data_IF_245548906284
#
_entry.id   IF_245548906284
#
_cell.length_a   1.000
_cell.length_b   1.000
_cell.length_c   1.000
_cell.angle_alpha   90.00
_cell.angle_beta   90.00
_cell.angle_gamma   90.00
#
_symmetry.space_group_name_H-M   'P 1'
#
loop_
_entity.id
_entity.type
_entity.pdbx_description
1 polymer ?
#
# COMPACT_ATOMS: atom_id res chain seq x y z
N UNK A 1 -4.97 -11.31 -6.72
CA UNK A 1 -5.96 -11.11 -5.74
C UNK A 1 -6.03 -9.02 -5.40
N UNK A 2 -6.42 -8.31 -4.85
CA UNK A 2 -5.72 -7.11 -4.05
C UNK A 2 -6.46 -6.97 -2.89
N UNK A 3 -5.33 -7.26 -2.40
CA UNK A 3 -5.91 -7.81 -0.72
C UNK A 3 -6.41 -6.16 -0.06
N UNK A 4 -8.05 -6.58 0.15
CA UNK A 4 -8.82 -5.74 1.03
C UNK A 4 -8.21 -5.51 2.20
N UNK A 5 -6.70 -5.32 2.55
CA UNK A 5 -6.40 -4.77 4.26
C UNK A 5 -6.96 -3.93 4.75
N UNK A 6 -7.98 -3.69 6.08
CA UNK A 6 -8.34 -2.66 5.88
C UNK A 6 -6.77 -1.41 6.92
N UNK A 7 -7.19 -0.47 5.97
CA UNK A 7 -6.33 0.70 5.67
C UNK A 7 -5.85 1.24 7.26
N UNK A 8 -6.38 0.90 8.01
CA UNK A 8 -6.23 1.13 9.38
C UNK A 8 -5.08 0.38 10.29
N UNK A 9 -4.39 -0.82 9.44
CA UNK A 9 -3.28 -1.49 9.69
C UNK A 9 -2.56 -1.42 8.59
N UNK A 10 -2.55 -0.90 7.68
CA UNK A 10 -1.83 -0.74 6.21
C UNK A 10 0.19 -0.66 6.51
N UNK A 11 0.44 -0.15 7.98
CA UNK A 11 1.54 0.25 8.55
C UNK A 11 2.43 -0.76 8.88
N UNK A 12 1.25 -1.87 9.97
CA UNK A 12 1.56 -3.39 10.45
C UNK A 12 1.84 -4.34 9.53
N UNK A 13 1.17 -4.33 8.27
CA UNK A 13 1.21 -5.46 7.25
C UNK A 13 2.66 -5.76 6.80
N UNK A 14 2.50 -7.10 6.72
CA UNK A 14 3.89 -7.50 6.41
C UNK A 14 3.75 -7.12 5.07
N UNK A 15 4.94 -6.68 4.35
CA UNK A 15 5.26 -6.95 3.07
C UNK A 15 5.20 -8.28 2.16
N UNK A 16 4.39 -7.99 0.99
CA UNK A 16 4.24 -9.27 0.36
C UNK A 16 4.93 -8.65 -1.33
N UNK A 17 4.89 -9.57 -2.28
CA UNK A 17 4.93 -9.00 -3.54
C UNK A 17 3.91 -8.38 -4.52
N UNK A 18 2.54 -8.92 -3.44
CA UNK A 18 1.59 -7.94 -4.15
C UNK A 18 1.57 -6.40 -3.50
N UNK A 19 1.37 -6.43 -2.36
CA UNK A 19 1.33 -5.15 -2.03
C UNK A 19 2.73 -4.18 -2.16
N UNK A 20 3.56 -4.67 -2.54
CA UNK A 20 5.52 -3.79 -2.84
C UNK A 20 4.96 -3.69 -4.44
N UNK A 21 4.29 -4.46 -5.08
CA UNK A 21 3.58 -4.16 -6.77
C UNK A 21 2.60 -2.88 -6.47
N UNK A 22 1.91 -3.08 -5.69
CA UNK A 22 0.71 -2.39 -5.20
C UNK A 22 1.68 -0.74 -5.11
N UNK A 23 2.15 -0.53 -3.70
CA UNK A 23 2.74 0.65 -3.37
C UNK A 23 3.41 1.58 -4.64
N UNK A 24 4.40 0.58 -5.47
CA UNK A 24 5.23 1.32 -6.51
C UNK A 24 3.68 1.84 -7.70
N UNK A 25 3.03 1.24 -7.79
CA UNK A 25 1.85 1.53 -9.41
C UNK A 25 0.88 1.84 -9.02
N UNK A 26 0.13 2.10 -7.70
CA UNK A 26 -0.76 2.86 -7.25
C UNK A 26 0.07 2.90 -5.86
N UNK A 27 0.64 4.39 -6.11
CA UNK A 27 1.10 5.17 -4.82
C UNK A 27 -0.58 5.37 -3.98
N UNK A 28 -0.58 4.92 -2.57
CA UNK A 28 -1.74 4.92 -1.90
C UNK A 28 -1.22 5.25 -0.59
N UNK A 29 -0.01 6.14 -0.72
CA UNK A 29 -0.04 7.18 0.37
C UNK A 29 -0.85 7.82 -0.04
N UNK A 30 -1.98 8.31 0.95
CA UNK A 30 -3.44 8.83 1.15
C UNK A 30 -3.04 10.23 1.26
N UNK A 31 -1.73 10.44 2.32
CA UNK A 31 -1.47 11.72 2.50
C UNK A 31 -0.53 12.48 1.46
N UNK A 32 0.25 11.76 0.19
CA UNK A 32 1.15 12.03 -0.54
C UNK A 32 0.35 13.07 -1.38
N UNK A 33 1.09 14.42 -1.75
CA UNK A 33 0.41 15.80 -2.08
C UNK A 33 1.73 16.15 -3.09
N UNK A 34 1.74 16.19 -4.20
CA UNK A 34 2.55 16.73 -5.46
C UNK A 34 3.09 18.19 -5.03
N UNK A 35 1.89 18.98 -5.59
CA UNK A 35 1.90 20.38 -5.07
C UNK A 35 1.22 21.20 -3.98
N UNK A 36 1.74 22.02 -3.68
CA UNK A 36 1.37 22.64 -2.33
C UNK A 36 1.97 22.04 -0.89
N UNK A 37 2.16 22.94 0.24
CA UNK A 37 1.73 22.61 1.48
C UNK A 37 0.60 21.75 2.43
N UNK A 38 0.46 20.86 2.43
CA UNK A 38 -0.73 20.58 3.26
C UNK A 38 -0.72 21.05 5.02
N UNK A 39 -1.55 21.39 5.28
CA UNK A 39 -1.78 21.42 6.41
C UNK A 39 -2.88 19.93 7.08
N UNK A 40 -3.56 19.87 6.86
CA UNK A 40 -4.14 18.49 6.45
C UNK A 40 -5.34 17.58 5.52
N UNK A 41 -5.29 16.54 5.82
CA UNK A 41 -5.59 15.96 4.22
C UNK A 41 -7.11 15.08 4.80
N UNK A 42 -7.92 15.16 5.08
CA UNK A 42 -8.85 13.91 4.69
C UNK A 42 -9.46 13.10 3.55
N UNK A 43 -9.50 11.71 4.48
CA UNK A 43 -9.22 10.88 3.40
C UNK A 43 -10.57 9.91 4.04
N UNK A 44 -11.58 9.75 3.03
CA UNK A 44 -12.93 8.72 3.28
C UNK A 44 -12.55 7.39 2.35
N UNK A 45 -12.53 6.72 2.82
CA UNK A 45 -12.91 4.89 1.86
C UNK A 45 -14.41 4.42 2.31
N UNK A 46 -14.64 3.94 0.93
CA UNK A 46 -16.04 2.94 1.17
C UNK A 46 -15.21 1.52 0.34
N UNK A 47 -15.20 0.53 1.58
CA UNK A 47 -15.18 -0.27 0.89
C UNK A 47 -15.57 -1.78 1.07
N UNK A 48 -16.32 -2.02 -0.04
CA UNK A 48 -16.97 -3.28 0.13
C UNK A 48 -16.18 -4.79 -0.26
N UNK A 49 -16.65 -5.34 0.86
CA UNK A 49 -16.30 -6.75 0.99
C UNK A 49 -16.94 -7.58 0.51
N UNK A 50 -16.59 -9.01 0.39
CA UNK A 50 -16.96 -10.15 -0.44
C UNK A 50 -18.60 -10.56 0.21
N UNK A 51 -18.96 -10.83 1.55
CA UNK A 51 -20.18 -10.93 1.68
C UNK A 51 -21.13 -9.57 2.13
N UNK A 52 -20.47 -8.68 1.19
CA UNK A 52 -21.31 -7.33 1.08
C UNK A 52 -21.07 -6.54 1.98
N UNK A 53 -20.57 -6.94 3.16
CA UNK A 53 -20.15 -5.95 4.21
C UNK A 53 -19.68 -4.63 3.67
N UNK A 54 -20.06 -3.02 4.03
CA UNK A 54 -19.58 -2.19 3.43
C UNK A 54 -19.16 -1.25 4.54
N UNK A 55 -17.68 -0.72 4.82
CA UNK A 55 -16.96 -0.41 5.79
C UNK A 55 -16.79 1.08 5.17
N UNK A 56 -17.22 2.32 6.27
CA UNK A 56 -16.36 3.55 5.91
C UNK A 56 -15.62 3.91 7.03
N UNK A 57 -14.32 4.12 6.26
CA UNK A 57 -12.70 4.46 7.31
C UNK A 57 -12.57 5.99 6.40
N UNK A 58 -12.33 6.81 8.05
CA UNK A 58 -12.25 7.98 8.07
C UNK A 58 -10.68 8.16 8.40
N UNK A 59 -10.18 8.42 7.40
CA UNK A 59 -8.42 8.43 8.24
C UNK A 59 -7.70 10.45 7.73
N UNK A 60 -7.85 11.12 8.83
CA UNK A 60 -7.32 12.38 9.09
C UNK A 60 -5.92 12.83 8.92
N UNK A 61 -5.18 13.49 8.48
CA UNK A 61 -3.42 13.50 8.20
C UNK A 61 -3.52 14.74 8.73
N UNK A 62 -2.80 14.99 9.48
CA UNK A 62 -2.25 16.35 10.25
C UNK A 62 -1.21 16.16 10.27
N UNK A 63 -0.62 17.66 9.09
CA UNK A 63 0.89 17.97 8.81
C UNK A 63 1.55 18.93 10.14
N UNK A 64 2.42 18.62 10.52
CA UNK A 64 3.14 19.44 12.00
C UNK A 64 4.61 20.09 10.90
N UNK A 65 5.39 20.88 11.38
CA UNK A 65 6.58 21.25 11.21
C UNK A 65 7.36 20.15 11.64
N UNK A 66 8.76 20.15 10.61
CA UNK A 66 9.37 18.84 10.71
C UNK A 66 9.34 17.45 10.46
N UNK A 67 8.42 17.55 9.39
CA UNK A 67 8.08 16.20 8.48
C UNK A 67 7.25 15.00 9.95
N UNK A 68 7.14 15.34 10.49
CA UNK A 68 5.96 14.68 11.56
C UNK A 68 3.97 15.33 10.55
N UNK A 69 3.69 13.76 10.97
CA UNK A 69 2.05 13.75 10.93
C UNK A 69 1.79 12.92 11.66
N UNK A 70 0.72 13.67 12.14
CA UNK A 70 -0.72 13.04 12.77
C UNK A 70 -1.55 12.30 12.26
N UNK A 71 -1.94 10.61 12.82
CA UNK A 71 -2.83 10.80 11.55
C UNK A 71 -4.02 10.43 12.93
N UNK A 72 -5.07 9.87 12.46
CA UNK A 72 -6.50 9.35 13.16
C UNK A 72 -6.99 8.85 12.30
N UNK A 73 -7.68 7.37 12.59
CA UNK A 73 -7.94 6.38 11.87
C UNK A 73 -9.57 6.51 12.59
N UNK A 74 -10.89 6.70 11.66
CA UNK A 74 -12.32 6.35 12.08
C UNK A 74 -13.26 4.98 11.27
N UNK A 75 -13.16 4.20 12.00
CA UNK A 75 -14.47 2.93 11.08
C UNK A 75 -15.89 3.29 11.94
N UNK A 76 -16.34 3.56 10.77
CA UNK A 76 -18.33 3.61 11.38
C UNK A 76 -17.93 4.70 12.12
N UNK A 77 -17.49 5.90 12.30
CA UNK A 77 -17.47 6.99 12.95
C UNK A 77 -16.89 6.48 14.83
N UNK A 78 -16.20 5.50 14.95
CA UNK A 78 -15.39 5.00 16.15
C UNK A 78 -13.75 5.16 15.77
N UNK A 79 -13.36 5.99 16.62
CA UNK A 79 -11.96 6.26 16.43
C UNK A 79 -11.26 4.36 16.60
N UNK A 80 -10.23 4.15 15.80
CA UNK A 80 -9.73 2.79 15.48
C UNK A 80 -8.31 3.01 16.00
N UNK A 81 -7.57 3.99 15.44
CA UNK A 81 -6.12 4.45 15.48
C UNK A 81 -5.95 6.09 15.40
N UNK A 82 -5.05 5.70 16.21
CA UNK A 82 -3.91 7.28 17.27
C UNK A 82 -2.77 7.00 16.16
N UNK A 83 -2.12 8.00 15.62
CA UNK A 83 -1.00 7.09 15.05
C UNK A 83 0.05 8.92 14.78
N UNK A 84 1.77 8.62 15.15
CA UNK A 84 2.16 9.54 14.86
C UNK A 84 3.69 9.03 13.35
N UNK A 85 3.76 9.44 12.83
CA UNK A 85 4.57 9.22 11.47
C UNK A 85 5.53 10.41 11.20
N UNK A 86 6.82 9.65 11.23
CA UNK A 86 7.88 10.39 10.99
C UNK A 86 8.12 10.40 9.27
N UNK A 87 8.20 11.04 8.58
CA UNK A 87 8.92 11.33 7.39
C UNK A 87 10.20 11.38 7.03
N UNK A 88 10.70 11.20 5.56
CA UNK A 88 11.70 11.90 5.55
C UNK A 88 11.17 12.95 4.30
N UNK A 89 12.54 13.56 3.57
CA UNK A 89 12.03 15.08 2.76
C UNK A 89 12.01 14.60 1.56
N UNK A 90 11.80 12.93 0.94
CA UNK A 90 10.69 12.47 0.00
C UNK A 90 9.60 11.99 0.87
N UNK A 91 8.86 12.59 1.53
CA UNK A 91 7.52 12.33 2.08
C UNK A 91 7.52 10.16 2.31
N UNK A 92 8.75 9.59 2.56
CA UNK A 92 8.57 8.29 2.74
C UNK A 92 8.50 8.09 4.64
N UNK A 93 7.57 6.81 4.91
CA UNK A 93 7.76 6.88 6.37
C UNK A 93 9.02 6.79 6.83
N UNK A 94 9.63 7.46 7.46
CA UNK A 94 11.05 6.43 8.62
C UNK A 94 10.23 5.69 9.87
N UNK A 95 9.76 6.41 10.65
CA UNK A 95 9.29 6.01 11.75
C UNK A 95 7.62 6.26 11.67
N UNK A 96 7.11 4.84 12.52
CA UNK A 96 5.61 5.03 12.72
C UNK A 96 5.53 4.26 14.01
N UNK A 97 4.60 5.10 14.93
CA UNK A 97 4.14 4.47 16.22
C UNK A 97 2.40 4.78 16.16
N UNK A 98 1.68 3.31 16.59
CA UNK A 98 0.79 3.99 16.48
C UNK A 98 -0.08 3.18 17.54
N UNK A 99 -1.65 3.41 17.81
CA UNK A 99 -2.29 3.41 18.98
C UNK A 99 -3.52 2.52 18.26
N UNK A 100 -3.80 1.09 18.27
CA UNK A 100 -4.23 0.38 17.20
C UNK A 100 -5.65 0.07 18.22
N UNK A 101 -6.41 -0.05 17.68
CA UNK A 101 -7.88 -0.83 18.62
C UNK A 101 -7.84 -2.33 17.46
N UNK A 102 -8.01 -3.22 18.05
CA UNK A 102 -8.15 -4.92 17.75
C UNK A 102 -9.10 -5.09 17.94
N UNK A 103 -9.89 -6.26 17.15
CA UNK A 103 -10.84 -7.39 17.54
C UNK A 103 -11.24 -7.57 18.77
N UNK A 104 -11.92 -7.00 19.26
CA UNK A 104 -12.30 -7.30 21.18
C UNK A 104 -12.28 -6.01 22.10
N UNK A 105 -11.62 -4.98 21.01
CA UNK A 105 -11.34 -3.25 21.95
C UNK A 105 -10.66 -3.27 22.32
N UNK A 106 -9.81 -3.85 22.53
CA UNK A 106 -8.28 -3.48 23.44
C UNK A 106 -7.10 -2.40 22.19
N UNK A 107 -6.58 -2.00 23.15
CA UNK A 107 -5.60 -0.83 22.33
C UNK A 107 -4.72 -1.66 22.52
N UNK A 108 -3.62 -1.43 21.04
CA UNK A 108 -2.30 -2.15 21.09
C UNK A 108 -0.80 -0.99 21.08
N UNK A 109 -0.05 -0.40 21.05
CA UNK A 109 1.12 0.07 20.51
C UNK A 109 1.52 -0.62 19.91
N UNK A 110 1.68 -0.40 18.71
CA UNK A 110 2.80 -0.71 17.68
C UNK A 110 3.61 0.29 17.26
N UNK A 111 4.87 -0.37 17.07
CA UNK A 111 6.35 0.67 16.35
C UNK A 111 6.91 -0.08 15.40
N UNK A 112 7.29 0.56 14.23
CA UNK A 112 7.99 0.43 12.67
C UNK A 112 8.55 1.71 12.61
N UNK A 113 10.06 0.70 12.12
CA UNK A 113 10.69 1.77 11.83
C UNK A 113 11.25 0.89 10.57
N UNK A 114 11.50 2.12 9.23
CA UNK A 114 11.79 2.10 7.96
C UNK A 114 12.98 2.35 7.62
N UNK A 115 13.91 1.93 6.49
CA UNK A 115 15.25 2.64 5.90
C UNK A 115 15.47 2.21 4.50
N UNK A 116 15.86 2.86 4.21
CA UNK A 116 15.63 3.35 2.42
C UNK A 116 16.92 2.73 2.32
N UNK A 117 17.35 2.38 1.52
CA UNK A 117 18.80 1.84 0.72
C UNK A 117 18.63 2.20 -1.16
N UNK A 118 19.56 2.25 -1.77
CA UNK A 118 19.29 1.76 -3.16
C UNK A 118 18.91 0.57 -3.71
N UNK A 119 17.99 0.35 -4.50
CA UNK A 119 16.87 -0.63 -4.68
C UNK A 119 16.52 -1.63 -3.44
N UNK A 120 16.65 -1.18 -1.79
CA UNK A 120 16.31 -1.82 -0.84
C UNK A 120 15.62 -1.13 0.09
N UNK A 121 14.61 -1.39 0.97
CA UNK A 121 13.62 -1.41 2.15
C UNK A 121 13.90 -2.00 2.51
N UNK A 122 14.09 -1.87 4.05
CA UNK A 122 14.24 -2.58 5.65
C UNK A 122 13.01 -2.13 6.23
N UNK A 123 11.84 -2.73 6.68
CA UNK A 123 11.28 -2.68 7.78
C UNK A 123 11.43 -3.54 8.94
N UNK A 124 11.21 -2.68 10.24
CA UNK A 124 11.62 -3.47 11.34
C UNK A 124 10.42 -3.12 12.35
N UNK A 125 9.80 -4.16 12.96
CA UNK A 125 9.21 -3.92 14.20
C UNK A 125 9.95 -4.20 15.33
N UNK A 126 9.21 -2.89 16.08
CA UNK A 126 10.16 -2.92 17.54
C UNK A 126 8.94 -3.58 18.51
N UNK A 127 9.51 -4.05 19.58
CA UNK A 127 9.00 -4.65 21.01
C UNK A 127 8.74 -3.20 21.87
N UNK A 128 8.22 -3.56 23.25
CA UNK A 128 7.85 -2.83 23.97
C UNK A 128 9.58 -2.57 25.10
N UNK A 129 10.35 -2.95 24.60
CA UNK A 129 11.77 -2.92 25.37
C UNK A 129 12.77 -2.25 24.00
N UNK A 130 12.39 -1.27 23.21
CA UNK A 130 13.04 -1.17 21.77
C UNK A 130 13.68 -1.92 21.15
N UNK A 131 13.33 -3.60 20.99
CA UNK A 131 14.27 -4.40 20.11
C UNK A 131 13.59 -4.76 19.13
N UNK A 132 14.11 -4.73 18.39
CA UNK A 132 13.61 -5.13 16.45
C UNK A 132 13.31 -6.68 16.91
N UNK A 133 11.87 -7.24 16.63
CA UNK A 133 11.88 -8.36 17.06
C UNK A 133 11.21 -9.15 15.57
N UNK A 134 10.85 -8.31 14.51
CA UNK A 134 10.75 -8.62 13.18
C UNK A 134 11.28 -8.04 12.04
N UNK A 135 11.96 -8.50 11.54
CA UNK A 135 12.62 -7.87 10.14
C UNK A 135 12.19 -8.24 8.40
N UNK A 136 11.99 -7.41 7.85
CA UNK A 136 12.02 -7.27 6.30
C UNK A 136 12.79 -7.15 5.79
N UNK A 137 13.62 -7.86 4.50
CA UNK A 137 14.35 -6.92 3.43
C UNK A 137 13.40 -6.97 2.06
N UNK A 138 13.32 -5.70 1.53
CA UNK A 138 12.66 -6.21 0.40
C UNK A 138 13.95 -5.70 -0.70
N UNK A 139 14.32 -6.47 -1.57
CA UNK A 139 15.24 -6.18 -2.50
C UNK A 139 14.69 -5.93 -4.09
N UNK A 140 14.60 -4.89 -4.60
CA UNK A 140 14.06 -4.37 -5.76
C UNK A 140 15.17 -4.67 -7.48
N UNK A 141 14.40 -4.71 -8.81
CA UNK A 141 15.34 -4.92 -9.69
C UNK A 141 15.43 -3.27 -9.68
N UNK A 142 16.38 -2.76 -10.95
CA UNK A 142 16.48 -1.36 -11.95
C UNK A 142 14.70 -0.59 -12.01
N UNK A 143 13.80 -1.56 -12.30
CA UNK A 143 12.33 -0.79 -12.88
C UNK A 143 11.69 -0.92 -11.24
N UNK A 144 12.45 -1.20 -10.46
CA UNK A 144 12.07 -0.88 -8.54
C UNK A 144 10.67 -1.77 -8.67
N UNK A 145 10.95 -3.21 -9.43
CA UNK A 145 10.16 -4.18 -8.95
C UNK A 145 10.91 -5.08 -7.90
N UNK A 146 10.04 -5.81 -7.61
CA UNK A 146 10.08 -6.43 -5.76
C UNK A 146 10.72 -7.78 -6.47
N UNK A 147 12.28 -8.11 -5.99
CA UNK A 147 12.60 -9.02 -6.62
C UNK A 147 13.04 -10.57 -5.61
N UNK A 148 12.82 -9.70 -4.40
CA UNK A 148 13.07 -10.91 -3.08
C UNK A 148 12.02 -10.23 -1.69
N UNK A 149 12.04 -10.88 -0.98
CA UNK A 149 11.81 -10.28 0.31
C UNK A 149 12.03 -11.44 1.51
N UNK A 150 12.58 -10.87 1.85
CA UNK A 150 13.33 -11.49 3.36
C UNK A 150 12.54 -11.46 4.56
N UNK A 151 11.70 -12.06 5.16
CA UNK A 151 11.51 -12.02 6.65
C UNK A 151 11.83 -12.74 7.94
N UNK A 152 12.56 -12.46 8.89
CA UNK A 152 12.96 -12.77 9.69
C UNK A 152 12.49 -12.33 10.95
N UNK A 153 12.27 -13.54 11.92
CA UNK A 153 11.83 -13.34 13.28
C UNK A 153 13.13 -13.38 14.36
N UNK A 154 13.55 -12.18 14.96
CA UNK A 154 14.56 -12.04 15.56
C UNK A 154 14.40 -12.56 16.86
N UNK A 155 15.48 -13.75 17.51
CA UNK A 155 15.34 -13.97 18.69
C UNK A 155 16.03 -15.29 18.19
N UNK A 156 14.58 -16.12 17.86
CA UNK A 156 14.84 -17.82 17.24
C UNK A 156 15.73 -18.21 16.59
N UNK A 157 15.75 -16.65 15.14
CA UNK A 157 16.45 -16.45 14.14
C UNK A 157 16.17 -17.67 13.21
N UNK A 158 14.58 -17.08 12.89
CA UNK A 158 13.87 -18.04 11.90
C UNK A 158 13.71 -17.35 10.43
N UNK A 159 14.30 -17.27 9.39
CA UNK A 159 14.50 -16.24 8.26
C UNK A 159 13.33 -17.47 6.81
N UNK A 160 12.35 -17.17 6.48
CA UNK A 160 11.11 -16.90 5.46
C UNK A 160 11.80 -16.12 4.11
N UNK A 161 11.98 -16.75 3.00
CA UNK A 161 12.62 -15.99 1.67
C UNK A 161 11.15 -16.01 0.53
N UNK A 162 11.13 -15.26 0.02
CA UNK A 162 9.94 -15.42 -1.15
C UNK A 162 10.61 -14.53 -2.19
N UNK A 163 11.27 -15.13 -3.57
CA UNK A 163 11.71 -14.69 -4.28
C UNK A 163 10.69 -14.64 -5.60
N UNK A 164 10.92 -13.61 -6.96
CA UNK A 164 10.43 -13.28 -7.94
C UNK A 164 11.39 -13.05 -8.93
N UNK A 165 10.82 -13.87 -10.19
CA UNK A 165 12.03 -13.93 -11.59
C UNK A 165 11.42 -13.35 -12.53
N UNK A 166 11.40 -12.61 -13.02
CA UNK A 166 10.51 -11.65 -14.55
C UNK A 166 11.13 -12.25 -15.31
N UNK A 167 10.26 -12.16 -16.47
CA UNK A 167 11.02 -12.68 -18.23
C UNK A 167 9.90 -11.54 -18.16
N UNK A 168 10.77 -10.47 -18.60
CA UNK A 168 9.84 -9.29 -19.23
C UNK A 168 9.32 -8.76 -20.88
N UNK A 169 10.39 -9.57 -21.51
CA UNK A 169 10.53 -9.88 -23.13
C UNK A 169 8.57 -10.44 -23.00
N UNK A 170 8.15 -11.77 -22.35
CA UNK A 170 6.62 -11.93 -22.17
C UNK A 170 5.92 -12.20 -21.36
N UNK A 171 6.07 -11.18 -20.54
CA UNK A 171 5.24 -10.26 -19.71
C UNK A 171 4.89 -11.17 -18.64
N UNK A 172 6.04 -12.15 -18.08
CA UNK A 172 5.75 -13.59 -17.48
C UNK A 172 6.53 -13.05 -15.75
N UNK A 173 5.92 -13.39 -15.02
CA UNK A 173 6.93 -13.84 -13.20
C UNK A 173 6.39 -15.04 -13.10
N UNK A 174 7.68 -15.71 -12.26
CA UNK A 174 7.24 -16.79 -11.34
C UNK A 174 7.79 -16.52 -9.84
N UNK A 175 6.44 -16.23 -9.05
CA UNK A 175 7.04 -16.43 -7.63
C UNK A 175 7.10 -17.41 -6.51
N UNK A 176 8.08 -17.61 -6.00
CA UNK A 176 8.65 -19.05 -4.92
C UNK A 176 8.51 -18.29 -3.48
N UNK A 177 8.25 -18.74 -3.04
CA UNK A 177 8.00 -19.18 -0.94
C UNK A 177 8.87 -19.91 -0.54
N UNK A 178 9.93 -20.16 0.37
CA UNK A 178 10.76 -20.94 0.83
C UNK A 178 10.56 -20.60 2.11
N UNK A 179 10.10 -22.13 3.18
CA UNK A 179 10.33 -21.53 4.49
C UNK A 179 11.74 -21.23 4.87
N UNK A 180 11.53 -21.82 6.23
CA UNK A 180 12.44 -21.26 7.30
C UNK A 180 14.00 -22.71 7.09
N UNK A 181 13.23 -23.60 6.43
CA UNK A 181 14.48 -24.78 6.10
C UNK A 181 15.13 -24.69 4.92
N UNK A 182 14.75 -22.99 3.87
CA UNK A 182 14.89 -23.06 2.12
C UNK A 182 14.01 -24.14 1.72
N UNK A 183 13.38 -24.93 1.96
CA UNK A 183 12.26 -25.50 1.31
C UNK A 183 11.23 -24.92 0.12
N UNK A 184 10.84 -25.02 -0.99
CA UNK A 184 10.05 -24.57 -1.84
C UNK A 184 8.37 -25.08 -1.14
N UNK A 185 7.95 -24.19 -0.42
CA UNK A 185 6.33 -24.21 -0.46
C UNK A 185 5.21 -23.63 -0.99
N UNK A 186 5.79 -22.84 -2.18
CA UNK A 186 4.80 -22.43 -3.17
C UNK A 186 5.53 -22.15 -3.93
N UNK A 187 4.91 -22.49 -5.41
CA UNK A 187 5.67 -21.67 -6.89
C UNK A 187 4.57 -21.15 -7.50
N UNK A 188 4.35 -20.46 -7.58
CA UNK A 188 2.90 -19.02 -8.76
C UNK A 188 3.56 -18.66 -10.10
N UNK A 189 2.96 -18.95 -10.97
CA UNK A 189 2.69 -18.95 -11.96
C UNK A 189 2.18 -17.34 -12.60
N UNK A 190 2.28 -15.92 -13.02
CA UNK A 190 1.69 -15.44 -13.68
C UNK A 190 2.15 -14.45 -14.68
N UNK A 191 0.95 -13.66 -14.51
CA UNK A 191 1.60 -12.58 -15.89
C UNK A 191 1.83 -11.01 -15.40
N UNK A 192 2.27 -9.97 -15.96
CA UNK A 192 1.90 -8.56 -15.81
C UNK A 192 1.87 -7.85 -17.14
N UNK A 193 0.84 -7.03 -16.65
CA UNK A 193 0.42 -5.75 -17.82
C UNK A 193 1.71 -4.99 -17.98
N UNK A 194 2.43 -5.11 -18.91
CA UNK A 194 3.48 -3.36 -19.39
C UNK A 194 2.38 -2.62 -19.96
N UNK A 195 1.69 -2.33 -20.53
CA UNK A 195 0.96 -1.21 -20.87
C UNK A 195 -0.76 -1.52 -20.00
N UNK A 196 0.04 -1.12 -18.66
CA UNK A 196 -1.24 -1.12 -17.77
C UNK A 196 -1.85 0.16 -17.29
N UNK A 197 -1.40 1.38 -18.12
CA UNK A 197 -1.48 2.50 -18.10
C UNK A 197 -2.65 2.58 -19.30
N UNK A 198 -4.25 3.46 -19.03
CA UNK A 198 -5.06 3.51 -20.47
C UNK A 198 -5.22 4.69 -20.74
N UNK A 199 -4.82 5.69 -19.83
CA UNK A 199 -5.01 7.12 -19.65
C UNK A 199 -4.30 8.56 -18.80
N UNK A 200 -3.73 9.13 -19.59
CA UNK A 200 -3.42 10.58 -18.89
C UNK A 200 -3.60 11.39 -19.10
N UNK A 201 -3.75 12.51 -17.77
CA UNK A 201 -3.95 13.93 -17.93
C UNK A 201 -3.57 15.03 -18.40
N UNK A 202 -3.64 16.21 -18.97
CA UNK A 202 -2.58 17.36 -19.19
C UNK A 202 -1.38 17.37 -18.99
N UNK A 203 -1.17 16.91 -17.77
CA UNK A 203 -0.17 17.42 -16.98
C UNK A 203 0.92 15.91 -17.18
N UNK A 204 0.33 14.81 -17.85
CA UNK A 204 1.33 13.89 -17.54
C UNK A 204 0.75 12.37 -16.42
N UNK A 205 0.26 12.63 -15.56
CA UNK A 205 -0.36 12.11 -14.17
C UNK A 205 -1.41 11.04 -14.96
N UNK A 206 -1.42 10.04 -14.15
CA UNK A 206 -2.15 8.72 -14.60
C UNK A 206 -3.54 8.79 -14.19
N UNK A 207 -4.64 8.92 -15.13
CA UNK A 207 -6.32 9.17 -15.24
C UNK A 207 -7.32 7.69 -15.15
N UNK A 208 -6.16 6.68 -15.88
CA UNK A 208 -6.90 5.35 -15.88
C UNK A 208 -5.80 4.43 -16.04
N UNK A 209 -6.04 3.48 -15.45
CA UNK A 209 -5.17 2.05 -15.58
C UNK A 209 -5.69 1.33 -14.95
N UNK A 210 -5.56 -0.19 -15.41
CA UNK A 210 -5.62 -1.71 -15.29
C UNK A 210 -4.61 -2.26 -14.17
N UNK A 211 -5.21 -3.32 -13.31
CA UNK A 211 -4.38 -3.48 -12.47
C UNK A 211 -2.85 -4.47 -12.84
N UNK A 212 -2.12 -4.12 -13.06
CA UNK A 212 -0.29 -4.31 -13.49
C UNK A 212 -0.40 -5.86 -13.61
N UNK A 213 -0.74 -6.80 -12.38
CA UNK A 213 -0.67 -7.76 -12.41
C UNK A 213 -1.86 -8.49 -12.79
N UNK A 214 -3.08 -7.90 -13.74
CA UNK A 214 -4.22 -9.22 -14.58
C UNK A 214 -4.06 -9.43 -15.85
N UNK A 215 -4.18 -10.35 -15.94
CA UNK A 215 -3.84 -10.78 -17.48
C UNK A 215 -4.81 -10.57 -18.10
N UNK A 216 -4.47 -9.36 -18.98
CA UNK A 216 -5.28 -9.18 -20.58
C UNK A 216 -6.86 -10.07 -20.69
N UNK A 217 -6.41 -11.01 -20.92
CA UNK A 217 -7.59 -12.65 -21.10
C UNK A 217 -8.02 -12.99 -19.70
N UNK A 218 -8.23 -12.15 -18.69
CA UNK A 218 -9.18 -12.80 -17.88
C UNK A 218 -10.28 -11.86 -17.64
N UNK A 219 -11.67 -12.66 -17.67
CA UNK A 219 -13.13 -12.04 -17.45
C UNK A 219 -13.24 -10.85 -16.80
N UNK A 220 -11.91 -11.31 -15.95
CA UNK A 220 -12.59 -9.98 -14.83
C UNK A 220 -11.34 -9.16 -14.95
N UNK A 221 -11.07 -7.61 -14.95
CA UNK A 221 -10.22 -6.53 -14.66
C UNK A 221 -10.60 -6.06 -13.75
N UNK A 222 -9.35 -5.43 -13.27
CA UNK A 222 -9.47 -3.44 -12.01
C UNK A 222 -9.06 -2.99 -12.91
N UNK A 223 -9.67 -2.23 -12.83
CA UNK A 223 -9.93 -0.30 -13.42
C UNK A 223 -9.72 0.47 -12.31
N UNK A 224 -8.72 1.22 -12.58
CA UNK A 224 -8.04 2.39 -11.62
C UNK A 224 -8.34 3.52 -11.84
N UNK A 225 -9.81 4.74 -11.41
CA UNK A 225 -9.66 6.02 -12.13
C UNK A 225 -9.32 6.88 -11.57
N UNK A 226 -8.45 7.77 -11.36
CA UNK A 226 -8.28 9.02 -10.80
C UNK A 226 -8.97 10.35 -11.07
N UNK A 227 -9.38 11.44 -10.07
CA UNK A 227 -9.54 13.12 -10.28
C UNK A 227 -8.58 13.57 -9.63
N UNK A 228 -8.34 14.87 -10.37
CA UNK A 228 -7.64 15.68 -9.95
C UNK A 228 -8.07 17.31 -9.34
N UNK A 229 -7.41 17.33 -8.17
CA UNK A 229 -7.72 18.85 -8.34
C UNK A 229 -7.05 19.99 -9.10
N UNK A 230 -7.49 21.35 -8.82
CA UNK A 230 -6.56 22.12 -9.75
C UNK A 230 -5.31 22.21 -9.26
N UNK A 231 -4.59 21.83 -8.39
CA UNK A 231 -3.09 21.98 -8.13
C UNK A 231 -2.63 20.83 -8.95
N UNK A 232 -3.32 20.16 -9.55
CA UNK A 232 -2.36 18.44 -9.63
C UNK A 232 -2.10 17.96 -8.86
N UNK A 233 -3.48 17.67 -7.81
CA UNK A 233 -3.30 16.43 -6.79
C UNK A 233 -4.58 15.81 -7.15
N UNK A 234 -4.17 14.29 -6.59
CA UNK A 234 -5.64 13.54 -7.25
C UNK A 234 -6.40 13.51 -5.52
N UNK A 235 -7.31 13.54 -5.75
CA UNK A 235 -8.82 13.78 -4.97
C UNK A 235 -9.96 12.56 -4.93
N UNK A 236 -9.57 11.98 -5.82
CA UNK A 236 -10.91 10.53 -6.03
C UNK A 236 -9.96 9.63 -6.78
N UNK A 237 -10.29 8.28 -6.44
CA UNK A 237 -9.93 7.14 -6.76
C UNK A 237 -11.32 6.44 -6.63
N UNK A 238 -11.33 5.99 -7.56
CA UNK A 238 -12.32 4.35 -7.97
C UNK A 238 -11.70 3.64 -8.39
N UNK A 239 -11.73 2.29 -7.98
CA UNK A 239 -11.32 0.73 -7.94
C UNK A 239 -12.83 -0.02 -8.66
N UNK A 240 -12.92 -0.24 -9.91
CA UNK A 240 -14.05 -0.94 -10.88
C UNK A 240 -13.16 -2.13 -10.63
N UNK A 241 -14.58 -3.20 -10.79
CA UNK A 241 -14.25 -4.89 -11.77
C UNK A 241 -15.13 -4.18 -12.74
N UNK A 242 -14.55 -4.83 -14.23
CA UNK A 242 -15.00 -4.70 -15.47
C UNK A 242 -15.03 -6.50 -15.64
N UNK A 243 -16.37 -6.49 -16.36
CA UNK A 243 -17.21 -7.60 -16.41
C UNK A 243 -16.38 -7.69 -17.42
N UNK A 244 -16.90 -9.07 -17.91
CA UNK A 244 -16.56 -9.47 -20.09
C UNK A 244 -17.19 -8.99 -20.79
N UNK A 245 -18.65 -8.10 -20.33
CA UNK A 245 -19.69 -7.21 -21.31
C UNK A 245 -19.36 -6.13 -21.29
N UNK A 246 -18.15 -5.61 -20.45
CA UNK A 246 -17.87 -4.48 -19.94
C UNK A 246 -18.85 -4.07 -19.45
N UNK A 247 -19.27 -4.31 -18.76
CA UNK A 247 -19.84 -3.67 -17.32
C UNK A 247 -18.89 -3.43 -16.18
N UNK A 248 -18.88 -1.92 -16.01
CA UNK A 248 -18.39 -1.53 -14.45
C UNK A 248 -18.83 -1.81 -13.38
N UNK A 249 -18.35 -2.61 -12.31
CA UNK A 249 -19.02 -2.35 -11.02
C UNK A 249 -18.10 -1.49 -10.09
N UNK A 250 -18.32 -0.31 -9.31
CA UNK A 250 -17.17 -0.04 -8.36
C UNK A 250 -17.44 -0.88 -7.54
N UNK A 251 -15.93 -0.76 -7.10
CA UNK A 251 -15.64 -2.02 -5.64
C UNK A 251 -14.87 -1.30 -4.56
N UNK A 252 -13.95 -0.22 -4.45
CA UNK A 252 -13.77 0.33 -3.39
C UNK A 252 -13.80 2.02 -4.45
N UNK A 253 -13.79 2.91 -3.38
CA UNK A 253 -13.77 4.64 -3.40
C UNK A 253 -13.14 4.77 -2.45
N UNK A 254 -11.97 5.89 -2.86
CA UNK A 254 -11.44 6.91 -2.06
C UNK A 254 -11.70 8.38 -2.29
N UNK A 255 -12.11 9.31 -1.37
CA UNK A 255 -12.38 10.59 -1.53
C UNK A 255 -10.89 11.15 -0.99
N UNK A 256 -10.92 12.32 -0.88
CA UNK A 256 -9.61 13.21 -0.14
C UNK A 256 -9.95 14.70 -0.06
N UNK A 257 -9.65 15.02 0.36
CA UNK A 257 -10.33 16.59 0.97
C UNK A 257 -8.39 17.67 1.52
N UNK A 258 -7.76 17.92 0.72
CA UNK A 258 -6.73 18.67 0.81
C UNK A 258 -6.60 20.28 1.38
N UNK A 259 -6.34 20.58 2.91
CA UNK A 259 -6.51 21.64 2.73
C UNK A 259 -5.10 22.32 2.94
N UNK A 260 -5.03 23.06 2.19
CA UNK A 260 -3.29 24.07 1.93
C UNK A 260 -3.40 24.97 3.10
N UNK A 261 -1.80 24.98 3.03
CA UNK A 261 -1.32 26.50 3.51
C UNK A 261 -1.63 27.64 2.96
N UNK A 262 -2.05 28.44 3.30
CA UNK A 262 -2.85 29.90 2.71
C UNK A 262 -0.94 30.68 2.26
#
# INVERSE_FOLDING_TARGET
MISTIGYSQHQESEPTFYSEINERVLNRNLYDVKFGTPTEIIVNDTITYADSETWIEKSIFTFKANHQMLVKKHRNSELIADEIIELDSMNRILNYEGNLKYNGGKWYVTKVKYTYEDFKKIKEKINGSGETYMRYIVKYDSLKNPLAIEHTIVGPDYTKLQTVNYDYANSKFILMDFNYQGKLEEEVNGNFNRDYIIAKNKNGDIAKMYWILTDKKEPFIHEFEYTYDDKGNWIKLIVNVKSPDGTLKPFHKTYRTIKYQN
#
